data_IF_148812846073
#
_entry.id   IF_148812846073
#
_cell.length_a   1.000
_cell.length_b   1.000
_cell.length_c   1.000
_cell.angle_alpha   90.00
_cell.angle_beta   90.00
_cell.angle_gamma   90.00
#
_symmetry.space_group_name_H-M   'P 1'
#
loop_
_entity.id
_entity.type
_entity.pdbx_description
1 polymer ?
#
# COMPACT_ATOMS: atom_id res chain seq x y z
N UNK A 1 -12.38 -23.97 14.54
CA UNK A 1 -11.08 -23.07 15.91
C UNK A 1 -12.28 -22.20 16.22
N UNK A 2 -11.92 -21.25 17.29
CA UNK A 2 -12.90 -20.46 18.16
C UNK A 2 -12.90 -19.46 17.11
N UNK A 3 -13.96 -18.69 17.46
CA UNK A 3 -14.35 -17.35 16.30
C UNK A 3 -13.59 -15.92 17.17
N UNK A 4 -12.95 -16.22 18.37
CA UNK A 4 -11.51 -14.83 18.52
C UNK A 4 -10.77 -15.28 18.68
N UNK A 5 -10.12 -16.37 18.18
CA UNK A 5 -9.03 -16.88 17.79
C UNK A 5 -9.08 -16.79 15.88
N UNK A 6 -10.15 -17.25 14.97
CA UNK A 6 -10.21 -16.95 13.65
C UNK A 6 -10.27 -15.19 13.44
N UNK A 7 -10.64 -14.61 14.41
CA UNK A 7 -10.74 -13.02 14.28
C UNK A 7 -9.35 -12.48 13.93
N UNK A 8 -8.56 -13.07 15.40
CA UNK A 8 -7.39 -12.27 15.50
C UNK A 8 -6.23 -12.94 14.78
N UNK A 9 -6.26 -14.05 14.14
CA UNK A 9 -5.62 -14.37 12.79
C UNK A 9 -5.96 -13.60 11.64
N UNK A 10 -7.17 -13.68 11.03
CA UNK A 10 -7.97 -12.88 9.93
C UNK A 10 -7.08 -11.31 10.55
N UNK A 11 -7.06 -11.02 11.50
CA UNK A 11 -6.80 -9.40 11.64
C UNK A 11 -5.07 -9.17 11.01
N UNK A 12 -4.69 -10.18 12.17
CA UNK A 12 -3.26 -10.32 11.64
C UNK A 12 -2.59 -10.68 10.48
N UNK A 13 -3.29 -11.25 9.12
CA UNK A 13 -2.80 -11.49 8.01
C UNK A 13 -3.11 -10.73 6.75
N UNK A 14 -4.37 -9.84 7.36
CA UNK A 14 -4.97 -8.65 6.45
C UNK A 14 -4.94 -7.43 7.03
N UNK A 15 -4.90 -7.02 8.13
CA UNK A 15 -4.92 -5.50 8.73
C UNK A 15 -3.71 -5.14 9.07
N UNK A 16 -2.71 -5.93 10.13
CA UNK A 16 -1.88 -5.62 10.28
C UNK A 16 -0.64 -5.90 9.56
N UNK A 17 -0.78 -6.53 8.69
CA UNK A 17 0.54 -6.97 7.73
C UNK A 17 0.05 -5.77 6.42
N UNK A 18 -1.16 -5.05 6.16
CA UNK A 18 -1.53 -4.21 5.48
C UNK A 18 -1.50 -2.84 5.87
N UNK A 19 -1.40 -2.46 7.31
CA UNK A 19 -0.87 -0.97 7.60
C UNK A 19 0.20 -0.92 7.79
N UNK A 20 1.24 -2.06 8.17
CA UNK A 20 2.33 -2.11 8.51
C UNK A 20 3.22 -1.39 6.62
N UNK A 21 2.62 -2.05 5.67
CA UNK A 21 3.31 -2.07 4.39
C UNK A 21 2.97 -0.29 4.16
N UNK A 22 2.04 -0.05 4.26
CA UNK A 22 1.44 1.18 4.32
C UNK A 22 1.92 2.25 5.14
N UNK A 23 2.35 2.26 6.25
CA UNK A 23 3.26 2.93 6.64
C UNK A 23 5.25 2.68 6.80
N UNK A 24 5.79 1.74 5.72
CA UNK A 24 6.57 1.53 5.25
C UNK A 24 6.68 2.67 3.95
N UNK A 25 5.36 2.36 3.31
CA UNK A 25 5.76 3.28 1.82
C UNK A 25 5.51 4.52 2.40
N UNK A 26 4.83 4.89 3.35
CA UNK A 26 4.99 6.35 3.69
C UNK A 26 6.37 6.79 4.12
N UNK A 27 6.97 5.95 5.03
CA UNK A 27 8.47 6.50 5.34
C UNK A 27 9.16 6.84 4.31
N UNK A 28 9.23 5.84 3.23
CA UNK A 28 9.89 6.04 1.96
C UNK A 28 9.48 7.60 1.17
N UNK A 29 8.30 7.44 0.99
CA UNK A 29 7.77 8.73 0.58
C UNK A 29 8.24 10.32 1.17
N UNK A 30 8.12 10.50 2.81
CA UNK A 30 8.94 11.13 3.96
C UNK A 30 10.03 11.44 3.51
N UNK A 31 11.22 10.40 2.43
CA UNK A 31 12.22 10.40 2.73
C UNK A 31 12.69 10.87 1.29
N UNK A 32 11.92 10.39 -0.07
CA UNK A 32 12.17 11.04 -1.39
C UNK A 32 11.62 12.52 -1.23
N UNK A 33 10.73 13.44 -0.74
CA UNK A 33 10.42 14.69 -0.67
C UNK A 33 10.99 15.35 0.02
N UNK A 34 11.77 14.86 1.00
CA UNK A 34 12.97 15.84 1.62
C UNK A 34 13.92 15.22 1.74
N UNK A 35 14.63 14.88 0.37
CA UNK A 35 15.89 15.50 -0.59
C UNK A 35 16.54 16.46 -0.39
N UNK A 36 17.65 16.86 0.04
CA UNK A 36 18.26 17.74 0.71
C UNK A 36 18.70 18.71 -0.91
N UNK A 37 18.78 19.79 -1.16
CA UNK A 37 18.77 20.40 -1.85
C UNK A 37 20.33 19.77 -3.11
N UNK A 38 20.04 19.75 -4.04
CA UNK A 38 21.24 18.63 -5.46
C UNK A 38 20.41 18.30 -6.04
N UNK A 39 21.43 17.78 -6.99
CA UNK A 39 21.51 16.69 -8.25
C UNK A 39 20.26 15.79 -7.98
N UNK A 40 20.20 14.72 -6.97
CA UNK A 40 19.29 14.11 -6.55
C UNK A 40 17.90 14.97 -6.46
N UNK A 41 17.70 15.72 -5.91
CA UNK A 41 15.99 16.89 -5.54
C UNK A 41 16.07 17.22 -7.15
N UNK A 42 16.92 17.50 -7.61
CA UNK A 42 16.67 18.08 -9.14
C UNK A 42 15.96 17.27 -9.80
N UNK A 43 17.00 15.77 -10.06
CA UNK A 43 16.46 14.54 -10.84
C UNK A 43 15.08 14.05 -10.34
N UNK A 44 15.14 14.60 -9.10
CA UNK A 44 13.12 13.86 -8.53
C UNK A 44 12.35 14.87 -9.14
N UNK A 45 12.95 16.38 -9.07
CA UNK A 45 11.45 17.07 -9.54
C UNK A 45 11.32 17.36 -11.30
N UNK A 46 12.33 17.37 -11.92
CA UNK A 46 12.45 16.82 -13.72
C UNK A 46 11.86 15.84 -13.95
N UNK A 47 11.79 14.90 -13.42
CA UNK A 47 11.17 13.61 -13.51
C UNK A 47 9.74 13.26 -12.69
N UNK A 48 9.09 14.43 -11.96
CA UNK A 48 7.85 14.88 -11.24
C UNK A 48 6.95 15.70 -12.72
N UNK A 49 7.83 16.47 -13.59
CA UNK A 49 7.14 17.19 -14.10
C UNK A 49 5.50 16.91 -15.18
N UNK A 50 5.68 15.85 -15.50
CA UNK A 50 4.65 15.35 -16.59
C UNK A 50 3.29 15.22 -14.99
N UNK A 51 3.89 14.80 -14.04
CA UNK A 51 2.66 14.93 -12.95
C UNK A 51 2.10 16.12 -12.93
N UNK A 52 2.95 16.99 -12.44
CA UNK A 52 2.72 18.72 -12.66
C UNK A 52 2.14 19.32 -13.43
N UNK A 53 2.42 19.07 -14.82
CA UNK A 53 2.02 19.19 -15.52
C UNK A 53 0.44 18.71 -16.11
N UNK A 54 -0.13 17.96 -15.39
CA UNK A 54 -1.47 17.37 -15.75
C UNK A 54 -1.40 16.25 -16.44
N UNK A 55 0.23 16.28 -17.21
CA UNK A 55 0.49 14.67 -18.28
C UNK A 55 0.04 13.57 -18.18
N UNK A 56 0.14 13.06 -18.96
CA UNK A 56 0.26 11.60 -18.72
C UNK A 56 1.57 10.60 -18.43
N UNK A 57 1.28 10.24 -17.35
CA UNK A 57 2.43 9.24 -16.58
C UNK A 57 2.20 7.65 -15.99
N UNK A 58 3.15 6.55 -16.18
CA UNK A 58 3.05 5.04 -15.52
C UNK A 58 3.45 5.48 -14.31
N UNK A 59 4.66 6.21 -13.50
CA UNK A 59 5.25 6.01 -12.44
C UNK A 59 5.48 7.07 -11.86
N UNK A 60 5.22 7.08 -10.37
CA UNK A 60 5.75 8.78 -10.01
C UNK A 60 7.12 8.29 -8.95
N UNK A 61 7.99 9.50 -9.42
CA UNK A 61 8.73 9.37 -8.41
C UNK A 61 9.10 9.58 -7.15
N UNK A 62 7.38 9.89 -6.45
CA UNK A 62 7.45 10.26 -5.25
C UNK A 62 6.63 9.16 -4.58
N UNK A 63 6.13 8.38 -5.91
CA UNK A 63 4.86 6.85 -5.40
C UNK A 63 4.20 7.44 -5.15
N UNK A 64 3.47 8.53 -4.44
CA UNK A 64 2.11 8.85 -4.06
C UNK A 64 1.45 9.30 -5.31
N UNK A 65 1.26 9.42 -6.18
CA UNK A 65 0.64 9.74 -7.72
C UNK A 65 0.57 8.74 -8.05
N UNK A 66 1.64 7.77 -8.20
CA UNK A 66 1.85 6.48 -9.14
C UNK A 66 0.19 5.71 -9.03
N UNK A 67 -0.08 5.34 -10.23
CA UNK A 67 -1.43 4.24 -10.53
C UNK A 67 -1.69 3.01 -9.29
N UNK A 68 -0.38 2.51 -9.55
CA UNK A 68 -0.15 1.25 -8.81
C UNK A 68 -0.65 1.76 -7.42
N UNK A 69 0.39 2.43 -6.59
CA UNK A 69 0.00 2.47 -5.40
C UNK A 69 -1.34 3.35 -5.07
N UNK A 70 -2.27 4.16 -6.21
CA UNK A 70 -3.39 4.51 -5.95
C UNK A 70 -4.26 3.68 -5.72
N UNK A 71 -4.45 2.81 -7.09
CA UNK A 71 -5.50 1.41 -6.96
C UNK A 71 -5.09 0.51 -5.71
N UNK A 72 -3.91 0.52 -5.24
CA UNK A 72 -3.39 -0.37 -4.07
C UNK A 72 -3.75 0.33 -2.98
N UNK A 73 -4.10 1.66 -2.82
CA UNK A 73 -4.70 2.33 -1.52
C UNK A 73 -6.12 2.77 -1.43
N UNK A 74 -6.90 3.01 -2.71
CA UNK A 74 -8.07 3.55 -2.86
C UNK A 74 -8.82 2.57 -3.23
N UNK A 75 -9.04 1.30 -4.44
CA UNK A 75 -9.34 0.74 -4.88
C UNK A 75 -9.23 -0.56 -4.35
N UNK A 76 -8.90 -0.71 -2.61
CA UNK A 76 -9.07 -2.04 -2.05
C UNK A 76 -10.42 -2.11 -1.36
N UNK A 77 -10.88 -3.46 -1.79
CA UNK A 77 -12.08 -3.60 -0.73
C UNK A 77 -11.64 -4.46 0.79
N UNK A 78 -11.43 -4.12 1.51
CA UNK A 78 -11.07 -4.27 2.97
C UNK A 78 -12.31 -5.27 3.19
N UNK A 79 -13.39 -4.91 3.00
CA UNK A 79 -14.67 -5.82 3.78
C UNK A 79 -14.35 -7.17 3.25
N UNK A 80 -14.61 -7.18 1.91
CA UNK A 80 -13.97 -8.42 0.89
C UNK A 80 -12.98 -9.01 1.67
N UNK A 81 -11.52 -8.86 1.79
CA UNK A 81 -10.26 -9.08 2.02
C UNK A 81 -10.58 -9.92 3.85
N UNK A 82 -11.39 -9.03 4.56
CA UNK A 82 -11.58 -9.55 5.83
C UNK A 82 -12.36 -10.82 5.97
N UNK A 83 -13.68 -10.98 4.81
CA UNK A 83 -14.55 -11.73 5.23
C UNK A 83 -13.72 -12.93 4.31
N UNK A 84 -13.09 -12.88 3.24
CA UNK A 84 -11.98 -13.82 2.89
C UNK A 84 -11.11 -14.71 4.08
N UNK A 85 -10.45 -13.78 4.35
CA UNK A 85 -9.68 -14.09 5.63
C UNK A 85 -10.59 -14.80 6.92
N UNK A 86 -11.55 -14.30 7.74
CA UNK A 86 -12.56 -14.76 8.29
C UNK A 86 -12.76 -16.22 8.09
N UNK A 87 -13.36 -16.35 6.93
CA UNK A 87 -13.77 -17.89 6.32
C UNK A 87 -12.85 -18.76 6.30
N UNK A 88 -11.86 -18.42 5.54
CA UNK A 88 -10.33 -19.27 5.45
C UNK A 88 -9.61 -19.51 6.95
N UNK A 89 -9.65 -18.79 7.81
CA UNK A 89 -9.53 -19.09 9.00
C UNK A 89 -10.24 -19.91 10.15
N UNK A 90 -11.48 -19.82 10.00
CA UNK A 90 -12.71 -20.36 10.64
C UNK A 90 -12.64 -22.19 10.15
N UNK A 91 -12.00 -22.36 8.35
CA UNK A 91 -12.01 -23.38 7.84
C UNK A 91 -10.88 -24.05 8.29
N UNK A 92 -10.13 -23.61 8.65
CA UNK A 92 -8.66 -24.01 8.86
C UNK A 92 -7.58 -23.81 6.97
N UNK A 93 -8.21 -23.27 6.47
CA UNK A 93 -7.25 -22.94 4.46
C UNK A 93 -6.33 -21.93 5.49
N UNK A 94 -4.84 -22.01 4.95
CA UNK A 94 -3.87 -20.95 4.87
C UNK A 94 -4.27 -20.07 3.90
N UNK A 95 -4.09 -18.69 4.18
CA UNK A 95 -4.77 -17.69 3.68
C UNK A 95 -4.19 -18.07 2.57
N UNK A 96 -4.81 -17.98 1.84
CA UNK A 96 -4.19 -18.10 0.13
C UNK A 96 -4.40 -16.35 -0.43
N UNK A 97 -3.05 -16.15 -0.59
CA UNK A 97 -2.51 -14.57 -1.17
C UNK A 97 -4.11 -14.19 -1.88
N UNK A 98 -4.35 -13.04 -0.85
CA UNK A 98 -5.03 -12.22 -1.26
C UNK A 98 -4.18 -10.76 -2.19
#
# INVERSE_FOLDING_TARGET
>A
MAVEDAAALAEANVRVKRANQMQEASLLYGKLWHFADGSEQEARDVAMQPEVEGLHFDESPTQGSDPVTQARSYGYDAEEAMAKAMSSALVGRPPSEC
#
